data_IF_598939671134
#
_entry.id   IF_598939671134
#
_cell.length_a   1.000
_cell.length_b   1.000
_cell.length_c   1.000
_cell.angle_alpha   90.00
_cell.angle_beta   90.00
_cell.angle_gamma   90.00
#
_symmetry.space_group_name_H-M   'P 1'
#
loop_
_entity.id
_entity.type
_entity.pdbx_description
1 polymer ?
#
# COMPACT_ATOMS: atom_id res chain seq x y z
N UNK A 1 7.39 -11.39 10.82
CA UNK A 1 6.54 -11.12 11.91
C UNK A 1 5.57 -12.16 11.06
N UNK A 2 4.95 -13.37 11.35
CA UNK A 2 4.11 -13.97 10.93
C UNK A 2 2.64 -13.43 11.29
N UNK A 3 2.02 -12.50 10.49
CA UNK A 3 0.56 -11.70 11.02
C UNK A 3 -0.36 -12.58 11.12
N UNK A 4 -1.10 -12.66 12.42
CA UNK A 4 -1.78 -13.84 12.89
C UNK A 4 -3.37 -13.51 12.19
N UNK A 5 -3.66 -14.76 11.32
CA UNK A 5 -4.78 -15.00 10.85
C UNK A 5 -6.08 -14.70 11.07
N UNK A 6 -6.81 -13.85 10.78
CA UNK A 6 -7.78 -13.39 11.47
C UNK A 6 -9.22 -14.19 10.64
N UNK A 7 -9.76 -14.61 11.96
CA UNK A 7 -10.98 -15.13 11.78
C UNK A 7 -12.16 -14.51 11.11
N UNK A 8 -13.70 -14.66 10.52
CA UNK A 8 -14.55 -14.13 10.49
C UNK A 8 -15.06 -13.13 11.76
N UNK A 9 -15.39 -11.93 11.21
CA UNK A 9 -15.77 -10.74 12.38
C UNK A 9 -14.76 -10.66 13.11
N UNK A 10 -13.49 -10.64 13.05
CA UNK A 10 -12.08 -10.22 13.88
C UNK A 10 -11.31 -8.80 12.86
N UNK A 11 -10.98 -8.31 13.72
CA UNK A 11 -10.18 -6.85 13.65
C UNK A 11 -8.53 -6.95 14.44
N UNK A 12 -7.85 -7.04 13.82
CA UNK A 12 -6.34 -6.55 14.32
C UNK A 12 -5.89 -5.49 14.37
N UNK A 13 -6.12 -4.27 15.13
CA UNK A 13 -5.74 -3.03 15.59
C UNK A 13 -4.36 -2.68 16.15
N UNK A 14 -3.15 -2.75 15.23
CA UNK A 14 -2.23 -2.55 15.37
C UNK A 14 -1.56 -3.19 16.53
N UNK A 15 -1.98 -5.22 15.75
CA UNK A 15 -1.19 -6.02 16.92
C UNK A 15 -1.94 -6.36 17.64
N UNK A 16 -3.25 -6.03 18.23
CA UNK A 16 -4.18 -6.33 19.14
C UNK A 16 -5.59 -6.63 18.41
N UNK A 17 -5.30 -8.15 18.20
CA UNK A 17 -6.63 -8.79 18.07
C UNK A 17 -8.33 -8.45 18.65
N UNK A 18 -9.64 -8.10 18.34
CA UNK A 18 -10.53 -7.65 18.65
C UNK A 18 -11.69 -8.38 18.02
N UNK A 19 -12.84 -8.46 18.25
CA UNK A 19 -13.86 -8.76 17.68
C UNK A 19 -14.26 -10.11 18.01
N UNK A 20 -15.21 -11.16 17.06
CA UNK A 20 -15.80 -12.65 17.62
C UNK A 20 -15.20 -13.35 17.95
N UNK A 21 -15.49 -14.28 19.31
CA UNK A 21 -14.04 -14.72 19.56
C UNK A 21 -13.37 -14.32 20.89
N UNK A 22 -13.51 -13.31 20.71
CA UNK A 22 -12.30 -12.68 21.44
C UNK A 22 -13.03 -11.73 22.87
N UNK A 23 -12.27 -11.34 23.95
CA UNK A 23 -12.73 -10.83 25.01
C UNK A 23 -13.06 -9.27 25.03
N UNK A 24 -12.88 -8.69 23.45
CA UNK A 24 -13.35 -7.38 23.12
C UNK A 24 -14.24 -7.57 22.15
N UNK A 25 -15.66 -7.40 22.47
CA UNK A 25 -16.60 -7.27 21.56
C UNK A 25 -17.20 -6.14 20.90
N UNK A 26 -17.31 -6.32 19.57
CA UNK A 26 -17.29 -5.09 18.61
C UNK A 26 -19.07 -4.62 18.50
N UNK A 27 -19.50 -3.16 18.95
CA UNK A 27 -20.83 -2.85 18.75
C UNK A 27 -20.95 -2.34 17.82
N UNK A 28 -20.04 -1.69 17.10
CA UNK A 28 -20.09 -0.73 15.65
C UNK A 28 -18.92 -0.21 15.50
N UNK A 29 -18.75 -0.62 13.86
CA UNK A 29 -17.77 0.49 13.01
C UNK A 29 -18.11 1.19 12.43
N UNK A 30 -17.96 2.49 12.52
CA UNK A 30 -18.14 3.75 11.79
C UNK A 30 -16.95 3.79 10.80
N UNK A 31 -17.20 4.89 9.30
CA UNK A 31 -16.17 5.11 8.67
C UNK A 31 -15.37 3.86 7.95
N UNK A 32 -16.47 2.73 7.61
CA UNK A 32 -15.84 2.11 6.47
C UNK A 32 -16.06 2.10 5.30
N UNK A 33 -17.26 2.94 5.34
CA UNK A 33 -17.43 3.04 3.94
C UNK A 33 -17.29 3.76 2.68
N UNK A 34 -17.73 4.90 1.80
CA UNK A 34 -16.58 5.99 1.16
C UNK A 34 -16.48 7.11 2.03
N UNK A 35 -15.20 7.19 2.24
CA UNK A 35 -14.67 8.32 3.02
C UNK A 35 -15.02 9.31 2.59
N UNK A 36 -14.82 10.76 3.64
CA UNK A 36 -15.58 11.85 3.51
C UNK A 36 -15.10 12.51 1.64
N UNK A 37 -15.44 13.84 1.80
CA UNK A 37 -14.93 14.33 0.06
C UNK A 37 -14.19 15.54 0.43
N UNK A 38 -13.23 16.17 0.04
CA UNK A 38 -13.03 17.64 -0.23
C UNK A 38 -13.83 18.34 -1.33
N UNK A 39 -14.82 19.09 -1.16
CA UNK A 39 -15.63 19.66 -2.78
C UNK A 39 -14.88 20.91 -3.11
N UNK A 40 -14.41 20.61 -4.16
CA UNK A 40 -13.89 21.79 -5.03
C UNK A 40 -14.76 22.47 -5.66
N UNK A 41 -16.29 22.48 -5.46
CA UNK A 41 -17.03 23.61 -6.54
C UNK A 41 -16.66 24.93 -5.64
N UNK A 42 -17.34 25.53 -7.22
CA UNK A 42 -16.90 27.15 -6.94
C UNK A 42 -18.30 28.10 -7.24
N UNK A 43 -19.33 28.67 -6.57
CA UNK A 43 -20.05 29.42 -6.88
C UNK A 43 -19.94 30.39 -8.47
N UNK A 44 -21.00 30.63 -8.78
CA UNK A 44 -20.99 31.00 -9.98
C UNK A 44 -21.25 32.45 -9.57
N UNK A 45 -20.64 33.65 -10.06
CA UNK A 45 -20.70 34.90 -9.72
C UNK A 45 -21.82 35.54 -10.35
N UNK A 46 -23.13 35.81 -9.22
CA UNK A 46 -24.00 36.28 -10.00
C UNK A 46 -25.02 35.71 -10.31
N UNK A 47 -25.17 34.96 -10.11
CA UNK A 47 -26.00 33.58 -10.71
C UNK A 47 -26.43 32.37 -9.58
N UNK A 48 -27.06 31.69 -9.48
CA UNK A 48 -27.34 30.66 -8.85
C UNK A 48 -26.63 29.42 -9.86
N UNK A 49 -25.69 28.91 -8.46
CA UNK A 49 -25.32 27.48 -9.00
C UNK A 49 -23.95 27.15 -9.05
N UNK A 50 -23.24 26.35 -9.44
CA UNK A 50 -21.73 26.27 -9.06
C UNK A 50 -21.41 25.78 -9.95
N UNK A 51 -20.00 25.97 -10.34
CA UNK A 51 -18.94 25.00 -11.28
C UNK A 51 -18.59 24.10 -10.39
N UNK A 52 -18.90 22.97 -11.13
CA UNK A 52 -18.17 21.49 -10.59
C UNK A 52 -16.42 21.58 -10.76
N UNK A 53 -16.31 21.70 -9.26
CA UNK A 53 -15.17 21.30 -8.99
C UNK A 53 -13.57 20.11 -8.89
N UNK A 54 -12.86 20.75 -8.52
CA UNK A 54 -11.73 18.54 -8.00
C UNK A 54 -12.57 18.29 -7.13
N UNK A 55 -13.48 17.10 -6.73
CA UNK A 55 -13.03 16.15 -5.91
C UNK A 55 -11.68 15.50 -5.19
N UNK A 56 -11.39 15.37 -3.89
CA UNK A 56 -10.70 14.62 -3.63
C UNK A 56 -11.08 14.09 -2.18
N UNK A 57 -10.69 12.68 -2.19
CA UNK A 57 -10.93 11.73 -0.89
C UNK A 57 -10.13 12.30 0.27
N UNK A 58 -10.99 12.41 1.78
CA UNK A 58 -9.91 12.66 2.65
C UNK A 58 -9.67 11.51 3.13
N UNK A 59 -8.69 11.53 4.22
CA UNK A 59 -8.25 10.83 5.19
C UNK A 59 -9.54 10.02 5.72
N UNK A 60 -9.45 8.21 5.52
CA UNK A 60 -10.43 7.75 6.19
C UNK A 60 -10.47 8.09 7.91
N UNK A 61 -11.16 8.35 8.52
CA UNK A 61 -11.67 8.09 10.16
C UNK A 61 -12.35 6.94 10.47
N UNK A 62 -12.04 5.65 10.96
CA UNK A 62 -12.28 4.87 11.31
C UNK A 62 -12.71 4.85 12.74
N UNK A 63 -13.94 4.25 13.43
CA UNK A 63 -14.32 4.47 14.72
C UNK A 63 -15.20 3.04 14.77
N UNK A 64 -14.47 2.41 16.22
CA UNK A 64 -14.98 1.40 16.53
C UNK A 64 -15.70 1.48 18.31
N UNK A 65 -16.79 1.65 17.86
CA UNK A 65 -17.11 1.12 19.42
C UNK A 65 -16.98 -0.43 19.75
N UNK A 66 -16.51 -0.48 20.99
CA UNK A 66 -16.61 -1.63 21.49
C UNK A 66 -16.93 -1.96 22.99
N UNK A 67 -16.42 -3.62 23.49
CA UNK A 67 -16.82 -3.24 25.03
C UNK A 67 -15.83 -4.69 25.15
N UNK A 68 -14.77 -4.39 26.38
CA UNK A 68 -14.40 -5.48 27.06
C UNK A 68 -15.21 -6.38 28.14
N UNK A 69 -15.03 -7.16 27.75
CA UNK A 69 -16.12 -8.77 28.83
C UNK A 69 -15.20 -9.65 29.38
N UNK A 70 -14.69 -9.90 30.38
CA UNK A 70 -14.53 -10.58 31.23
C UNK A 70 -15.28 -10.77 32.69
N UNK A 71 -16.15 -11.49 32.59
CA UNK A 71 -17.24 -11.33 33.68
C UNK A 71 -16.40 -11.85 34.86
N UNK A 72 -16.67 -11.39 36.15
CA UNK A 72 -16.19 -11.55 37.32
C UNK A 72 -14.41 -11.26 37.39
N UNK A 73 -13.54 -10.46 36.44
CA UNK A 73 -12.53 -10.83 37.07
C UNK A 73 -12.06 -9.12 36.43
N UNK A 74 -11.99 -8.20 37.27
CA UNK A 74 -12.28 -6.32 36.60
C UNK A 74 -10.81 -6.60 36.25
N UNK A 75 -10.04 -7.09 36.64
CA UNK A 75 -8.38 -7.22 36.78
C UNK A 75 -7.87 -7.20 35.03
N UNK A 76 -8.58 -8.85 34.41
CA UNK A 76 -8.27 -8.65 33.41
C UNK A 76 -9.03 -7.46 32.53
N UNK A 77 -10.10 -7.09 32.74
CA UNK A 77 -10.47 -5.78 31.98
C UNK A 77 -9.72 -4.86 32.04
N UNK A 78 -8.75 -4.65 33.18
CA UNK A 78 -8.22 -3.28 33.32
C UNK A 78 -6.57 -3.67 32.42
N UNK A 79 -6.07 -4.93 32.29
CA UNK A 79 -5.18 -5.29 31.28
C UNK A 79 -5.27 -5.47 30.26
N UNK A 80 -6.32 -5.75 29.62
CA UNK A 80 -7.03 -5.31 28.04
C UNK A 80 -7.24 -4.27 27.86
N UNK A 81 -7.30 -3.17 28.53
CA UNK A 81 -7.80 -2.15 27.94
C UNK A 81 -6.08 -1.26 28.07
N UNK A 82 -5.26 -1.39 29.25
CA UNK A 82 -3.96 -1.22 29.05
C UNK A 82 -2.86 -1.44 28.30
N UNK A 83 -3.23 -3.05 27.61
CA UNK A 83 -2.74 -3.34 26.39
C UNK A 83 -3.14 -2.20 24.87
N UNK A 84 -4.65 -2.07 24.72
CA UNK A 84 -4.64 -1.63 24.21
C UNK A 84 -4.43 0.07 24.01
N UNK A 85 -3.90 0.65 25.00
CA UNK A 85 -3.69 2.19 25.05
C UNK A 85 -2.44 1.86 24.62
N UNK A 86 -1.78 0.80 25.41
CA UNK A 86 -0.14 0.66 24.81
C UNK A 86 0.22 0.61 23.31
N UNK A 87 -0.93 -0.19 22.58
CA UNK A 87 -1.00 -0.42 21.49
C UNK A 87 -1.28 1.51 20.61
N UNK A 88 -2.10 2.31 21.03
CA UNK A 88 -2.00 3.54 20.65
C UNK A 88 -0.88 4.09 21.02
N UNK A 89 -0.05 4.13 22.00
CA UNK A 89 0.73 5.41 22.66
C UNK A 89 2.69 4.52 22.18
N UNK A 90 2.00 4.09 20.81
CA UNK A 90 3.66 3.60 20.24
C UNK A 90 4.49 4.64 19.57
N UNK A 91 5.93 4.82 19.41
CA UNK A 91 6.67 5.59 19.34
C UNK A 91 6.69 5.83 17.88
N UNK A 92 6.09 4.86 16.66
CA UNK A 92 5.59 5.40 15.26
C UNK A 92 5.04 6.35 15.08
N UNK A 93 4.21 7.35 16.37
CA UNK A 93 4.08 8.53 16.58
C UNK A 93 5.07 9.29 16.54
N UNK A 94 6.42 9.33 16.74
CA UNK A 94 7.52 10.62 16.72
C UNK A 94 8.66 10.22 15.08
N UNK A 95 8.05 9.07 14.01
CA UNK A 95 8.65 8.64 13.34
C UNK A 95 7.69 9.02 11.91
N UNK A 96 8.40 10.29 11.35
CA UNK A 96 7.76 10.42 10.05
C UNK A 96 7.67 9.31 9.18
N UNK A 97 6.24 9.44 8.45
CA UNK A 97 5.90 8.28 7.50
C UNK A 97 6.13 6.65 8.29
N UNK A 98 6.24 6.77 9.33
CA UNK A 98 5.56 4.96 10.30
C UNK A 98 4.23 5.12 9.65
N UNK A 99 3.53 3.60 9.37
CA UNK A 99 2.36 3.65 9.57
C UNK A 99 2.10 2.48 10.53
N UNK A 100 0.94 2.37 11.18
CA UNK A 100 0.30 1.27 11.68
C UNK A 100 -0.58 0.37 10.62
N UNK A 101 -0.87 -0.82 10.79
CA UNK A 101 -1.80 -1.56 10.32
C UNK A 101 -3.32 -1.89 10.68
N UNK A 102 -4.49 -1.36 10.30
CA UNK A 102 -5.85 -1.49 10.77
C UNK A 102 -5.96 -3.02 9.67
N UNK A 103 -6.35 -4.54 10.17
CA UNK A 103 -6.60 -5.52 9.35
C UNK A 103 -8.19 -5.89 9.59
N UNK A 104 -9.01 -5.79 8.50
CA UNK A 104 -10.48 -6.71 9.24
C UNK A 104 -10.56 -8.01 8.07
N UNK A 105 -11.70 -8.68 8.69
CA UNK A 105 -11.92 -9.81 7.88
C UNK A 105 -13.51 -9.51 8.11
N UNK A 106 -14.26 -9.48 7.16
CA UNK A 106 -15.74 -9.77 7.06
C UNK A 106 -15.73 -11.34 6.34
N UNK A 107 -17.31 -11.83 6.72
CA UNK A 107 -17.42 -13.03 6.44
C UNK A 107 -17.29 -13.16 4.85
N UNK A 108 -16.76 -14.19 5.03
CA UNK A 108 -16.76 -14.59 3.52
C UNK A 108 -16.13 -13.86 2.64
N UNK A 109 -15.28 -12.86 3.33
CA UNK A 109 -14.49 -12.16 2.57
C UNK A 109 -12.78 -12.45 2.93
N UNK A 110 -12.11 -11.67 1.94
CA UNK A 110 -10.72 -11.78 2.06
C UNK A 110 -10.53 -11.02 3.51
N UNK A 111 -9.38 -10.80 3.94
CA UNK A 111 -8.29 -10.31 5.12
C UNK A 111 -8.22 -9.12 4.10
N UNK A 112 -8.47 -7.54 4.73
CA UNK A 112 -8.51 -6.26 4.13
C UNK A 112 -7.50 -5.52 5.11
N UNK A 113 -6.51 -4.59 5.05
CA UNK A 113 -5.90 -3.34 5.69
C UNK A 113 -5.70 -2.65 5.01
N UNK A 114 -5.53 -1.29 6.36
CA UNK A 114 -5.70 0.09 6.22
C UNK A 114 -4.50 0.49 6.85
N UNK A 115 -3.84 0.79 5.57
CA UNK A 115 -2.41 1.88 6.41
C UNK A 115 -2.59 3.19 7.27
N UNK A 116 -2.38 3.79 8.40
CA UNK A 116 -2.82 4.74 9.10
C UNK A 116 -1.75 4.62 9.82
N UNK A 117 -2.79 5.12 11.13
CA UNK A 117 -2.73 5.14 12.61
C UNK A 117 -3.52 5.06 13.69
N UNK A 118 -3.36 4.45 14.61
CA UNK A 118 -3.69 4.04 16.00
C UNK A 118 -3.98 5.50 16.66
N UNK A 119 -5.32 6.74 16.76
CA UNK A 119 -4.90 7.86 17.17
C UNK A 119 -5.19 7.41 18.86
N UNK A 120 -6.22 6.72 18.85
CA UNK A 120 -6.78 6.41 20.34
C UNK A 120 -7.27 4.83 20.64
N UNK A 121 -7.35 4.73 21.92
CA UNK A 121 -8.27 3.59 22.06
C UNK A 121 -8.39 3.59 23.92
N UNK A 122 -9.48 4.39 24.28
CA UNK A 122 -10.16 4.89 25.25
C UNK A 122 -11.57 4.02 25.97
N UNK A 123 -11.50 4.37 27.26
CA UNK A 123 -12.90 3.36 27.90
C UNK A 123 -13.72 4.94 27.88
N UNK A 124 -14.93 4.93 27.46
CA UNK A 124 -15.95 5.80 27.66
C UNK A 124 -16.40 5.91 28.77
N UNK A 125 -16.45 5.06 29.85
CA UNK A 125 -16.88 4.46 30.87
C UNK A 125 -16.14 3.77 31.79
N UNK A 126 -15.86 3.50 33.08
CA UNK A 126 -15.25 2.76 34.51
C UNK A 126 -16.71 2.36 35.25
N UNK A 127 -17.36 2.60 35.42
CA UNK A 127 -18.85 2.73 36.15
C UNK A 127 -18.72 1.01 36.51
N UNK A 128 -19.00 0.21 35.50
CA UNK A 128 -19.32 -1.20 35.39
C UNK A 128 -17.74 -1.95 35.06
N UNK A 129 -16.63 -1.14 35.74
CA UNK A 129 -15.47 -1.99 35.59
C UNK A 129 -15.42 -2.93 36.75
N UNK A 130 -15.72 -3.08 37.73
CA UNK A 130 -15.88 -4.05 38.94
C UNK A 130 -16.76 -5.20 38.50
N UNK A 131 -17.67 -5.43 37.47
CA UNK A 131 -18.17 -6.27 37.38
C UNK A 131 -17.33 -6.71 35.39
N UNK A 132 -16.18 -6.04 35.28
CA UNK A 132 -15.75 -6.85 34.21
C UNK A 132 -15.87 -6.23 32.89
N UNK A 133 -16.56 -5.49 32.75
CA UNK A 133 -17.50 -4.48 31.87
C UNK A 133 -17.01 -3.22 31.71
N UNK A 134 -16.04 -2.86 30.08
CA UNK A 134 -15.77 -1.85 29.90
C UNK A 134 -15.97 -1.27 29.06
N UNK A 135 -16.81 -0.53 28.30
CA UNK A 135 -16.86 0.26 27.07
C UNK A 135 -15.79 0.76 26.99
N UNK A 136 -15.44 1.25 25.58
CA UNK A 136 -14.25 1.49 24.55
C UNK A 136 -14.94 1.91 23.17
N UNK A 137 -13.59 3.34 23.33
CA UNK A 137 -14.08 3.40 21.81
C UNK A 137 -12.68 3.98 21.56
N UNK A 138 -12.12 3.07 20.08
CA UNK A 138 -10.97 3.40 19.43
C UNK A 138 -11.14 4.00 17.90
N UNK A 139 -10.28 4.84 17.66
CA UNK A 139 -10.12 5.83 16.80
C UNK A 139 -9.07 4.72 15.87
N UNK A 140 -9.21 5.28 14.72
CA UNK A 140 -7.80 4.67 13.41
C UNK A 140 -7.96 5.82 12.24
N UNK A 141 -6.85 6.42 12.10
CA UNK A 141 -6.89 7.60 10.64
C UNK A 141 -6.08 6.85 9.71
N UNK A 142 -6.92 6.31 9.01
CA UNK A 142 -6.12 5.97 7.15
C UNK A 142 -5.59 6.66 6.31
N UNK A 143 -4.47 7.02 6.05
CA UNK A 143 -4.21 8.09 5.16
C UNK A 143 -4.08 7.68 3.88
N UNK A 144 -4.26 6.59 3.22
CA UNK A 144 -5.01 6.23 1.96
C UNK A 144 -6.35 6.12 1.89
N UNK A 145 -7.27 6.85 1.59
CA UNK A 145 -8.75 6.23 0.93
C UNK A 145 -8.57 4.75 0.88
N UNK A 146 -7.97 3.82 0.07
CA UNK A 146 -7.69 2.78 -0.32
C UNK A 146 -7.83 1.50 0.96
N UNK A 147 -9.00 0.31 0.65
CA UNK A 147 -8.40 -0.63 1.33
C UNK A 147 -7.03 -1.14 0.04
N UNK A 148 -6.44 -2.20 1.10
CA UNK A 148 -5.86 -3.11 0.40
C UNK A 148 -5.45 -4.42 0.89
N UNK A 149 -5.02 -5.47 -0.17
CA UNK A 149 -5.27 -6.73 -0.21
C UNK A 149 -4.42 -7.26 1.21
N UNK A 150 -4.67 -8.00 2.36
CA UNK A 150 -3.64 -8.56 3.03
C UNK A 150 -2.41 -9.53 2.34
N UNK A 151 -2.26 -10.05 1.75
CA UNK A 151 -1.52 -10.58 0.53
C UNK A 151 -0.97 -9.47 -0.14
N UNK A 152 1.08 -9.76 -0.10
CA UNK A 152 1.29 -8.85 -1.01
C UNK A 152 1.69 -9.96 -2.56
N UNK A 153 1.22 -9.23 -3.64
CA UNK A 153 1.92 -10.12 -4.99
C UNK A 153 3.24 -9.71 -5.26
N UNK A 154 4.00 -10.35 -6.17
CA UNK A 154 5.02 -10.33 -6.40
C UNK A 154 5.70 -10.43 -8.13
N UNK A 155 6.37 -9.81 -8.67
CA UNK A 155 6.44 -10.03 -9.70
C UNK A 155 8.81 -9.68 -9.95
N UNK A 156 9.21 -10.75 -10.27
CA UNK A 156 10.91 -10.22 -10.62
C UNK A 156 10.84 -10.44 -11.92
N UNK A 157 11.88 -9.73 -12.15
CA UNK A 157 11.83 -9.57 -14.25
C UNK A 157 13.66 -9.44 -13.96
N UNK A 158 13.84 -10.40 -14.97
CA UNK A 158 15.53 -9.93 -15.49
C UNK A 158 15.22 -8.45 -16.24
N UNK A 159 16.73 -8.18 -16.64
CA UNK A 159 16.64 -7.20 -17.45
C UNK A 159 16.04 -7.67 -18.71
N UNK A 160 14.89 -6.97 -19.12
CA UNK A 160 14.81 -7.34 -20.89
C UNK A 160 15.04 -6.55 -21.89
N UNK A 161 16.66 -7.25 -22.44
CA UNK A 161 17.06 -6.76 -23.49
C UNK A 161 16.21 -6.39 -24.64
N UNK A 162 15.20 -6.62 -24.88
CA UNK A 162 14.16 -6.68 -26.16
C UNK A 162 13.73 -5.36 -25.54
N UNK A 163 13.91 -5.01 -24.53
CA UNK A 163 13.25 -3.47 -24.41
C UNK A 163 13.97 -2.36 -24.48
N UNK A 164 15.13 -2.65 -24.89
CA UNK A 164 16.20 -1.10 -25.35
C UNK A 164 15.52 -1.14 -26.48
N UNK A 165 15.33 0.08 -26.18
CA UNK A 165 15.13 1.59 -27.13
C UNK A 165 16.17 1.43 -28.14
N UNK A 166 16.01 1.10 -29.37
CA UNK A 166 17.25 1.48 -30.38
C UNK A 166 18.41 -0.01 -30.11
N UNK A 167 18.18 -0.76 -30.13
CA UNK A 167 18.77 -2.16 -30.07
C UNK A 167 18.65 -2.91 -31.30
N UNK A 168 19.57 -2.26 -32.34
CA UNK A 168 19.70 -2.95 -33.45
C UNK A 168 20.46 -4.57 -33.91
N UNK A 169 20.32 -5.01 -34.35
CA UNK A 169 20.90 -5.84 -35.06
C UNK A 169 22.17 -5.14 -35.50
N UNK A 170 23.77 -5.82 -35.47
CA UNK A 170 25.01 -5.32 -35.88
C UNK A 170 25.27 -6.67 -36.87
N UNK A 171 25.51 -5.63 -38.10
CA UNK A 171 26.02 -7.41 -39.25
C UNK A 171 27.17 -7.67 -39.44
N UNK A 172 27.41 -8.97 -39.80
CA UNK A 172 26.58 -9.15 -40.86
C UNK A 172 25.96 -10.68 -40.41
N UNK A 173 24.60 -10.22 -40.60
CA UNK A 173 23.69 -11.24 -40.00
C UNK A 173 23.55 -12.30 -41.05
N UNK A 174 24.33 -13.76 -40.66
CA UNK A 174 23.16 -15.16 -41.85
C UNK A 174 21.89 -15.70 -41.28
N UNK A 175 21.40 -15.29 -42.60
CA UNK A 175 19.66 -16.39 -42.36
C UNK A 175 20.24 -17.82 -42.45
N UNK A 176 18.85 -18.47 -41.64
CA UNK A 176 17.87 -17.62 -41.75
C UNK A 176 17.46 -17.14 -39.86
N UNK A 177 17.17 -16.07 -39.95
CA UNK A 177 16.69 -15.66 -38.68
C UNK A 177 15.51 -15.55 -38.51
N UNK A 178 15.63 -16.38 -37.19
CA UNK A 178 14.22 -16.15 -36.99
C UNK A 178 13.90 -15.58 -35.83
N UNK A 179 12.93 -14.36 -35.37
CA UNK A 179 12.65 -13.88 -34.44
C UNK A 179 11.72 -14.48 -33.82
N UNK A 180 12.19 -15.55 -32.84
CA UNK A 180 10.55 -16.09 -31.86
C UNK A 180 9.32 -15.03 -31.12
N UNK A 181 8.57 -15.53 -31.81
CA UNK A 181 7.35 -14.88 -31.18
C UNK A 181 7.10 -14.58 -30.07
N UNK A 182 7.44 -14.34 -29.12
CA UNK A 182 7.10 -14.71 -27.16
C UNK A 182 5.10 -14.42 -27.79
N UNK A 183 4.26 -15.31 -27.42
CA UNK A 183 2.60 -15.36 -27.25
C UNK A 183 3.41 -14.34 -26.61
N UNK A 184 2.27 -13.21 -26.22
CA UNK A 184 1.57 -11.94 -25.26
C UNK A 184 1.47 -12.57 -23.92
N UNK A 185 1.19 -14.05 -23.70
CA UNK A 185 0.30 -14.18 -22.48
C UNK A 185 2.04 -15.03 -21.63
N UNK A 186 2.94 -15.42 -22.64
CA UNK A 186 4.39 -15.94 -22.03
C UNK A 186 4.96 -15.27 -22.13
N UNK A 187 5.09 -13.76 -22.02
CA UNK A 187 6.45 -12.68 -21.58
C UNK A 187 6.53 -12.55 -20.14
N UNK A 188 7.07 -12.42 -19.55
CA UNK A 188 7.31 -12.19 -18.11
C UNK A 188 6.96 -10.70 -17.84
N UNK A 189 7.02 -9.74 -17.08
CA UNK A 189 6.41 -8.75 -16.91
C UNK A 189 4.53 -8.42 -16.06
N UNK A 190 3.84 -9.66 -15.99
CA UNK A 190 2.63 -9.55 -15.95
C UNK A 190 2.36 -9.18 -14.83
N UNK A 191 1.49 -8.00 -14.24
CA UNK A 191 1.20 -7.78 -12.80
C UNK A 191 -0.46 -7.57 -12.93
N UNK A 192 -0.94 -7.81 -11.92
CA UNK A 192 -2.89 -8.30 -11.61
C UNK A 192 -2.85 -7.63 -10.42
N UNK A 193 -3.87 -6.45 -10.46
CA UNK A 193 -4.44 -6.30 -9.68
C UNK A 193 -5.83 -6.60 -9.75
N UNK A 194 -5.96 -7.07 -8.64
CA UNK A 194 -7.57 -7.52 -8.50
C UNK A 194 -8.44 -6.75 -8.25
N UNK A 195 -8.03 -5.44 -7.83
CA UNK A 195 -9.07 -4.43 -7.09
C UNK A 195 -9.50 -3.96 -8.20
N UNK A 196 -9.98 -2.99 -7.52
CA UNK A 196 -11.13 -1.68 -8.37
C UNK A 196 -10.36 -0.37 -8.27
N UNK A 197 -9.39 -0.24 -7.51
CA UNK A 197 -8.88 0.56 -7.26
C UNK A 197 -7.10 1.11 -7.90
N UNK A 198 -6.36 1.82 -8.39
CA UNK A 198 -5.45 2.12 -8.75
C UNK A 198 -4.32 1.08 -7.27
N UNK A 199 -3.72 0.48 -7.26
CA UNK A 199 -2.90 -0.32 -6.52
C UNK A 199 -1.38 0.71 -6.94
N UNK A 200 -0.78 0.69 -5.11
CA UNK A 200 0.48 1.31 -5.03
C UNK A 200 1.77 0.69 -5.49
N UNK A 201 2.45 -0.42 -6.34
CA UNK A 201 3.52 -0.72 -6.39
C UNK A 201 4.43 -0.64 -5.40
N UNK A 202 5.82 -0.96 -4.74
CA UNK A 202 7.51 -1.08 -4.45
C UNK A 202 7.94 -1.73 -5.51
N UNK A 203 9.28 -0.94 -5.85
CA UNK A 203 9.98 -1.60 -6.74
C UNK A 203 11.51 -1.70 -5.99
N UNK A 204 12.17 -2.40 -6.20
CA UNK A 204 13.50 -2.55 -5.82
C UNK A 204 14.34 -3.19 -7.41
N UNK A 205 15.14 -1.98 -7.62
CA UNK A 205 16.28 -2.22 -8.91
C UNK A 205 17.37 -2.83 -8.08
N UNK A 206 18.05 -4.20 -7.99
CA UNK A 206 19.63 -4.55 -8.30
C UNK A 206 20.01 -4.49 -8.71
N UNK A 207 21.29 -3.94 -8.97
CA UNK A 207 23.05 -3.79 -10.28
C UNK A 207 23.47 -5.14 -9.91
N UNK A 208 24.65 -4.72 -10.81
CA UNK A 208 24.60 -4.36 -11.58
C UNK A 208 24.04 -3.19 -12.67
N UNK A 209 23.55 -1.89 -12.92
CA UNK A 209 22.90 -1.48 -13.50
C UNK A 209 23.47 0.26 -13.24
N UNK A 210 23.18 1.14 -14.57
CA UNK A 210 23.08 2.34 -14.69
C UNK A 210 21.84 2.87 -15.77
N UNK A 211 21.59 3.73 -14.63
CA UNK A 211 20.39 4.75 -15.82
C UNK A 211 18.82 3.65 -15.88
N UNK A 212 18.39 3.06 -14.78
CA UNK A 212 17.07 2.13 -15.04
C UNK A 212 16.08 2.84 -15.08
N UNK A 213 15.11 2.06 -16.01
CA UNK A 213 14.11 2.78 -16.79
C UNK A 213 12.82 1.79 -16.52
N UNK A 214 11.32 2.46 -15.61
CA UNK A 214 10.72 1.17 -15.78
C UNK A 214 9.51 2.01 -15.95
N UNK A 215 9.19 0.96 -16.82
CA UNK A 215 7.33 1.86 -17.06
C UNK A 215 6.20 0.48 -17.01
N UNK A 216 4.84 1.09 -16.96
CA UNK A 216 3.89 0.48 -17.13
C UNK A 216 3.30 0.50 -19.10
N UNK A 217 3.04 -0.98 -19.62
CA UNK A 217 3.02 -0.33 -20.84
C UNK A 217 1.38 -0.27 -21.06
N UNK A 218 0.64 0.67 -22.35
CA UNK A 218 -0.07 1.30 -22.26
C UNK A 218 -0.79 2.19 -21.22
N UNK A 219 0.53 3.18 -20.87
CA UNK A 219 0.02 3.86 -19.65
C UNK A 219 0.89 5.09 -19.69
N UNK A 220 1.15 5.89 -20.41
CA UNK A 220 2.30 6.84 -20.49
C UNK A 220 2.89 7.33 -19.54
N UNK A 221 2.11 7.83 -18.50
CA UNK A 221 2.30 8.50 -17.17
C UNK A 221 3.14 7.70 -16.30
N UNK A 222 2.89 6.34 -16.48
CA UNK A 222 3.39 5.40 -15.72
C UNK A 222 4.93 5.43 -15.74
N UNK A 223 5.71 6.18 -15.74
CA UNK A 223 7.07 6.02 -16.32
C UNK A 223 8.09 6.71 -14.98
N UNK A 224 9.18 5.64 -14.96
CA UNK A 224 10.25 6.34 -13.64
C UNK A 224 11.38 5.94 -14.00
N UNK A 225 12.18 6.85 -14.24
CA UNK A 225 13.45 7.23 -15.10
C UNK A 225 14.17 7.34 -13.79
N UNK A 226 15.64 6.28 -13.70
CA UNK A 226 16.66 7.39 -12.64
C UNK A 226 17.87 7.23 -13.37
N UNK A 227 18.60 8.50 -12.63
CA UNK A 227 20.18 8.64 -13.27
C UNK A 227 20.86 8.65 -11.98
N UNK A 228 21.00 6.85 -12.13
CA UNK A 228 21.45 6.23 -10.85
C UNK A 228 22.60 5.34 -11.45
N UNK A 229 23.58 4.91 -11.35
CA UNK A 229 24.77 3.94 -11.15
C UNK A 229 24.44 2.84 -9.87
N UNK A 230 24.40 1.65 -9.77
CA UNK A 230 24.06 0.56 -8.61
C UNK A 230 25.66 -0.64 -9.28
N UNK A 231 26.45 -0.59 -8.25
CA UNK A 231 27.17 -2.13 -8.14
C UNK A 231 26.74 -3.34 -7.99
N UNK A 232 27.39 -3.87 -8.49
CA UNK A 232 26.58 -5.51 -7.92
C UNK A 232 26.25 -5.76 -6.27
N UNK A 233 25.29 -6.00 -6.33
CA UNK A 233 24.29 -6.06 -4.57
C UNK A 233 23.80 -4.83 -4.30
N UNK A 234 24.31 -4.03 -4.65
CA UNK A 234 23.35 -2.45 -4.47
C UNK A 234 22.29 -2.45 -4.64
N UNK A 235 21.37 -1.60 -4.42
CA UNK A 235 19.84 -1.89 -4.08
C UNK A 235 19.27 -0.55 -4.47
N UNK A 236 17.94 0.03 -5.17
CA UNK A 236 17.44 0.99 -5.55
C UNK A 236 15.75 0.98 -4.55
N UNK A 237 15.46 1.41 -3.75
CA UNK A 237 14.45 0.96 -3.10
C UNK A 237 13.34 2.17 -3.37
N UNK A 238 12.13 1.87 -3.93
CA UNK A 238 11.30 3.02 -4.52
C UNK A 238 10.19 2.52 -3.95
N UNK A 239 9.40 3.67 -2.96
CA UNK A 239 8.01 3.20 -2.43
C UNK A 239 7.23 4.16 -3.16
N UNK A 240 6.46 4.08 -4.07
CA UNK A 240 5.00 5.14 -4.45
C UNK A 240 3.74 5.23 -4.25
N UNK A 241 3.61 4.54 -2.90
CA UNK A 241 2.25 4.83 -1.79
C UNK A 241 2.34 6.41 -1.34
N UNK A 242 1.46 6.51 -1.51
CA UNK A 242 0.81 8.22 -0.55
C UNK A 242 1.34 8.06 0.48
N UNK A 243 1.89 9.72 0.80
CA UNK A 243 2.41 10.04 2.26
C UNK A 243 4.00 9.36 2.64
N UNK A 244 4.07 7.98 2.14
CA UNK A 244 5.48 7.46 1.70
C UNK A 244 6.39 7.58 0.86
N UNK A 245 6.17 8.04 -0.12
CA UNK A 245 7.25 8.47 -1.42
C UNK A 245 8.09 9.20 -1.38
N UNK A 246 9.36 7.50 -1.51
CA UNK A 246 10.78 7.72 -1.24
C UNK A 246 11.88 7.14 -2.27
N UNK A 247 12.86 7.21 -2.49
CA UNK A 247 13.80 6.52 -2.80
C UNK A 247 14.90 6.78 -1.81
N UNK A 248 15.57 4.91 -1.46
CA UNK A 248 16.63 4.78 -0.99
C UNK A 248 17.40 4.00 -1.72
N UNK A 249 18.77 4.26 -1.76
CA UNK A 249 20.01 3.63 -1.86
C UNK A 249 20.06 2.66 -0.57
N UNK A 250 20.63 0.83 -1.07
CA UNK A 250 21.03 0.10 -0.08
C UNK A 250 20.35 0.21 1.26
N UNK A 251 18.86 0.46 1.16
CA UNK A 251 17.87 0.62 2.44
C UNK A 251 17.79 2.44 3.29
N UNK A 252 19.21 2.46 2.65
CA UNK A 252 19.59 4.01 3.95
C UNK A 252 19.03 5.43 3.01
N UNK A 253 18.56 6.53 4.18
CA UNK A 253 18.57 7.50 3.57
C UNK A 253 17.82 7.79 1.97
N UNK A 254 17.27 9.59 1.63
CA UNK A 254 16.54 9.62 0.37
C UNK A 254 17.69 9.90 -1.26
N UNK A 255 17.37 8.98 -1.56
CA UNK A 255 18.10 9.38 -2.44
C UNK A 255 16.94 9.98 -3.85
N UNK A 256 16.39 10.72 -3.44
CA UNK A 256 15.45 11.43 -4.25
C UNK A 256 15.74 12.35 -6.00
N UNK A 257 16.95 12.76 -5.59
CA UNK A 257 17.85 13.23 -6.83
C UNK A 257 18.17 12.33 -7.88
N UNK A 258 18.15 10.80 -7.69
CA UNK A 258 18.00 9.86 -8.64
C UNK A 258 17.15 9.96 -9.35
N UNK A 259 16.11 10.33 -9.23
CA UNK A 259 14.65 10.35 -10.16
C UNK A 259 14.77 11.62 -11.07
N UNK A 260 14.65 11.05 -12.88
CA UNK A 260 14.56 11.74 -13.63
C UNK A 260 13.23 13.42 -13.54
N UNK A 261 13.17 14.10 -13.63
CA UNK A 261 12.49 15.39 -13.27
C UNK A 261 11.65 15.14 -14.15
N UNK A 262 11.07 14.45 -15.53
CA UNK A 262 10.11 13.99 -15.78
C UNK A 262 9.27 12.67 -15.30
N UNK A 263 10.02 12.20 -14.18
CA UNK A 263 9.48 10.85 -13.29
C UNK A 263 8.51 11.54 -12.69
N UNK A 264 7.30 10.76 -12.06
CA UNK A 264 6.57 10.80 -11.24
C UNK A 264 5.84 9.87 -10.67
N UNK A 265 6.42 9.59 -8.78
CA UNK A 265 6.23 8.49 -7.83
C UNK A 265 4.46 8.63 -8.24
N UNK A 266 3.86 9.49 -8.22
CA UNK A 266 2.35 9.84 -7.75
C UNK A 266 2.08 9.19 -9.08
N UNK A 267 2.17 9.11 -10.20
CA UNK A 267 1.95 8.75 -11.40
C UNK A 267 1.94 6.89 -11.69
N UNK A 268 3.20 6.75 -11.20
CA UNK A 268 3.20 5.15 -11.34
C UNK A 268 2.24 4.09 -9.85
N UNK A 269 1.44 3.95 -10.65
CA UNK A 269 0.16 3.14 -10.09
C UNK A 269 -0.63 2.22 -11.38
N UNK A 270 -0.44 0.87 -10.58
CA UNK A 270 -1.11 0.07 -11.11
C UNK A 270 -2.50 -0.30 -11.05
N UNK A 271 -3.04 -0.37 -12.66
CA UNK A 271 -4.64 0.12 -12.72
C UNK A 271 -5.12 -1.23 -12.26
N UNK A 272 -6.50 -1.07 -12.21
CA UNK A 272 -7.33 -2.34 -12.14
C UNK A 272 -7.38 -3.19 -13.00
N UNK A 273 -7.02 -4.51 -13.11
CA UNK A 273 -6.88 -5.85 -13.96
C UNK A 273 -5.26 -5.72 -14.24
N UNK A 274 -4.95 -6.60 -15.40
CA UNK A 274 -3.49 -7.03 -16.02
C UNK A 274 -3.04 -5.96 -16.57
N UNK A 275 -1.81 -5.28 -16.08
CA UNK A 275 -0.76 -4.76 -16.50
C UNK A 275 0.69 -5.05 -16.89
N UNK A 276 1.50 -4.49 -18.20
CA UNK A 276 2.92 -5.25 -18.46
C UNK A 276 3.38 -4.76 -17.62
N UNK A 277 4.48 -5.06 -16.74
CA UNK A 277 5.74 -3.77 -16.55
C UNK A 277 6.64 -4.05 -17.06
N UNK A 278 7.18 -3.32 -17.42
CA UNK A 278 8.80 -3.76 -18.54
C UNK A 278 9.91 -2.98 -17.94
N UNK A 279 10.64 -2.58 -17.80
CA UNK A 279 12.30 -2.46 -17.54
C UNK A 279 13.41 -2.22 -18.38
N UNK A 280 14.35 -1.38 -18.58
CA UNK A 280 15.37 -1.60 -19.61
C UNK A 280 16.47 -0.62 -18.53
N UNK A 281 18.11 -0.91 -18.77
CA UNK A 281 18.92 -0.24 -18.07
C UNK A 281 20.26 -0.69 -18.99
N UNK A 282 21.28 -0.09 -18.64
CA UNK A 282 22.91 -0.73 -19.07
C UNK A 282 23.00 -1.47 -18.27
N UNK A 283 23.73 -2.70 -18.17
CA UNK A 283 24.50 -3.75 -17.50
C UNK A 283 24.89 -4.72 -18.31
N UNK A 284 26.16 -4.72 -18.38
CA UNK A 284 27.03 -5.74 -18.88
C UNK A 284 27.19 -7.34 -18.37
N UNK A 285 26.60 -7.49 -17.21
CA UNK A 285 26.32 -8.56 -16.31
C UNK A 285 25.28 -9.32 -17.02
N UNK A 286 24.46 -9.07 -16.96
CA UNK A 286 23.02 -9.57 -16.84
C UNK A 286 22.63 -9.93 -16.13
N UNK A 287 23.24 -9.42 -14.48
CA UNK A 287 22.78 -9.83 -13.23
C UNK A 287 21.65 -9.31 -12.54
N UNK A 288 21.16 -7.97 -13.44
CA UNK A 288 20.55 -7.03 -12.51
C UNK A 288 19.15 -7.20 -12.59
N UNK A 289 18.43 -6.90 -11.45
CA UNK A 289 17.07 -7.31 -11.33
C UNK A 289 16.43 -6.24 -10.94
N UNK A 290 14.84 -6.42 -11.37
CA UNK A 290 13.88 -5.45 -10.99
C UNK A 290 12.84 -6.28 -10.09
N UNK A 291 12.64 -6.35 -8.75
CA UNK A 291 11.24 -6.66 -8.10
C UNK A 291 10.09 -5.37 -7.81
N UNK A 292 8.93 -5.92 -7.95
CA UNK A 292 8.25 -5.25 -8.35
C UNK A 292 6.90 -6.21 -6.88
N UNK A 293 6.46 -5.31 -6.35
CA UNK A 293 5.49 -5.74 -4.67
C UNK A 293 4.89 -5.14 -4.79
N UNK A 294 2.72 -5.42 -4.74
CA UNK A 294 1.86 -4.62 -4.61
C UNK A 294 1.23 -5.00 -3.83
N UNK A 295 0.07 -4.91 -3.44
CA UNK A 295 -1.06 -5.23 -2.61
C UNK A 295 -2.09 -4.50 -3.87
N UNK A 296 -3.71 -5.60 -4.07
CA UNK A 296 -4.34 -5.22 -4.81
C UNK A 296 -5.43 -4.25 -3.75
N UNK A 297 -6.07 -3.15 -4.52
CA UNK A 297 -6.41 -1.85 -4.27
C UNK A 297 -7.71 -1.76 -4.43
N UNK A 298 -8.92 -1.33 -3.10
CA UNK A 298 -9.94 -1.72 -3.37
C UNK A 298 -11.03 -0.08 -2.92
N UNK A 299 -11.99 -0.18 -3.38
CA UNK A 299 -12.60 0.93 -2.70
C UNK A 299 -13.63 0.90 -1.67
N UNK A 300 -13.74 -0.89 -0.80
CA UNK A 300 -14.65 -0.77 0.16
C UNK A 300 -13.63 -2.28 0.75
N UNK A 301 -14.15 -2.51 1.90
CA UNK A 301 -13.85 -3.95 2.32
C UNK A 301 -14.10 -4.93 1.49
#
# INVERSE_FOLDING_TARGET
MTNTTLADWQIDVAGVLIGHGTDVLIGDIDGIGTPDKHIGDRAIPGEDGSYPGRDTLAPRAIRITAGIRTPGNPSAAFNRLAQLEEAADTQLRLTPGATDVLRVQRPGQATRRQYGRLISARAISLADAAHGWIPIEITFAGFDPAWYADTTSGLTLSLDTSAQRGGGFTAPLRAPITTGTSGTAARPGWAANTGNRPAWPQLRITGPVVNPQVWIDGWPDAVLEFTAALGAGETLDVETRPGLRNIARNGQGTYAGALARSSRLDLFRLPPGRSEVRWSAQDATGTSRLALTWRDAHSAL
#
